data_IF_325212683021
#
_entry.id   IF_325212683021
#
_cell.length_a   1.000
_cell.length_b   1.000
_cell.length_c   1.000
_cell.angle_alpha   90.00
_cell.angle_beta   90.00
_cell.angle_gamma   90.00
#
_symmetry.space_group_name_H-M   'P 1'
#
loop_
_entity.id
_entity.type
_entity.pdbx_description
1 polymer ?
#
# COMPACT_ATOMS: atom_id res chain seq x y z
N UNK A 1 -14.80 33.04 17.01
CA UNK A 1 -15.85 32.49 16.33
C UNK A 1 -16.13 32.92 14.97
N UNK A 2 -15.74 34.51 14.94
CA UNK A 2 -15.58 34.97 13.36
C UNK A 2 -14.70 34.40 12.28
N UNK A 3 -13.43 33.83 12.39
CA UNK A 3 -12.99 32.91 11.57
C UNK A 3 -13.74 31.49 11.17
N UNK A 4 -14.32 31.34 12.15
CA UNK A 4 -14.94 29.71 11.94
C UNK A 4 -16.31 29.61 10.74
N UNK A 5 -16.84 30.86 11.00
CA UNK A 5 -17.78 31.60 10.42
C UNK A 5 -17.16 31.36 9.05
N UNK A 6 -16.58 32.48 8.64
CA UNK A 6 -15.50 32.55 7.95
C UNK A 6 -14.52 31.41 6.97
N UNK A 7 -14.58 30.74 7.26
CA UNK A 7 -13.80 29.48 6.65
C UNK A 7 -15.24 28.02 6.45
N UNK A 8 -16.57 28.47 6.94
CA UNK A 8 -17.39 27.44 6.70
C UNK A 8 -18.36 28.21 5.22
N UNK A 9 -18.26 29.43 5.29
CA UNK A 9 -19.16 29.83 4.13
C UNK A 9 -17.91 30.09 3.02
N UNK A 10 -16.87 30.10 2.53
CA UNK A 10 -15.55 30.05 1.66
C UNK A 10 -15.92 28.39 1.44
N UNK A 11 -15.78 27.30 2.77
CA UNK A 11 -16.24 26.11 2.63
C UNK A 11 -17.51 26.05 1.49
N UNK A 12 -18.64 26.20 1.71
CA UNK A 12 -19.89 26.32 1.16
C UNK A 12 -19.98 27.04 -0.22
N UNK A 13 -19.22 27.82 -0.44
CA UNK A 13 -19.29 28.12 -1.76
C UNK A 13 -18.05 27.58 -2.36
N UNK A 14 -17.50 27.07 -1.90
CA UNK A 14 -16.49 26.17 -2.80
C UNK A 14 -17.35 24.49 -3.04
N UNK A 15 -18.16 24.35 -2.21
CA UNK A 15 -18.87 23.13 -2.50
C UNK A 15 -20.15 23.71 -3.68
N UNK A 16 -21.12 24.35 -3.59
CA UNK A 16 -21.87 25.30 -4.36
C UNK A 16 -21.00 25.13 -5.78
N UNK A 17 -20.08 25.72 -5.86
CA UNK A 17 -19.32 25.78 -7.25
C UNK A 17 -18.94 24.54 -8.01
N UNK A 18 -18.57 23.59 -6.92
CA UNK A 18 -17.72 22.11 -7.56
C UNK A 18 -19.94 21.48 -7.95
N UNK A 19 -21.01 21.84 -7.07
CA UNK A 19 -21.74 21.23 -7.82
C UNK A 19 -22.35 22.33 -9.13
N UNK A 20 -22.50 23.51 -8.93
CA UNK A 20 -22.34 24.07 -10.16
C UNK A 20 -21.50 23.34 -11.74
N UNK A 21 -20.61 23.16 -11.25
CA UNK A 21 -19.69 22.54 -12.15
C UNK A 21 -20.37 20.84 -12.65
N UNK A 22 -20.54 20.28 -11.39
CA UNK A 22 -21.63 19.03 -11.74
C UNK A 22 -22.69 18.82 -12.21
N UNK A 23 -23.79 20.05 -12.15
CA UNK A 23 -24.64 20.28 -13.32
C UNK A 23 -24.34 20.60 -14.54
N UNK A 24 -23.42 21.03 -14.86
CA UNK A 24 -23.31 21.76 -16.24
C UNK A 24 -22.96 20.28 -17.00
N UNK A 25 -21.87 19.54 -16.54
CA UNK A 25 -21.70 18.20 -16.69
C UNK A 25 -23.18 17.34 -17.09
N UNK A 26 -23.94 17.36 -16.26
CA UNK A 26 -25.46 16.46 -16.56
C UNK A 26 -26.11 17.18 -17.60
N UNK A 27 -25.89 18.16 -17.72
CA UNK A 27 -26.81 19.17 -18.62
C UNK A 27 -26.36 18.82 -19.77
N UNK A 28 -25.30 18.12 -20.75
CA UNK A 28 -24.57 18.05 -21.69
C UNK A 28 -24.91 16.68 -22.18
N UNK A 29 -26.11 16.52 -22.76
CA UNK A 29 -26.43 14.91 -23.18
C UNK A 29 -26.48 14.87 -24.68
N UNK A 30 -25.19 14.52 -25.36
CA UNK A 30 -25.26 14.20 -27.18
C UNK A 30 -25.78 15.07 -28.18
N UNK A 31 -25.06 15.47 -29.33
CA UNK A 31 -25.22 15.23 -30.35
C UNK A 31 -23.47 15.09 -31.02
N UNK A 32 -23.72 14.33 -32.08
CA UNK A 32 -22.30 14.03 -32.74
C UNK A 32 -22.42 15.27 -34.05
N UNK A 33 -21.74 16.59 -33.65
CA UNK A 33 -21.24 17.62 -34.41
C UNK A 33 -20.80 18.92 -33.34
N UNK A 34 -19.44 19.17 -33.54
CA UNK A 34 -18.71 20.32 -32.90
C UNK A 34 -17.85 20.00 -31.81
N UNK A 35 -17.06 19.51 -31.96
CA UNK A 35 -15.94 18.92 -30.86
C UNK A 35 -15.04 19.82 -30.43
N UNK A 36 -15.05 21.41 -31.42
CA UNK A 36 -14.41 22.71 -30.58
C UNK A 36 -15.01 23.56 -30.04
N UNK A 37 -15.99 23.31 -29.94
CA UNK A 37 -16.71 24.33 -28.81
C UNK A 37 -17.04 24.58 -27.48
N UNK A 38 -17.26 22.52 -27.33
CA UNK A 38 -17.02 22.84 -25.57
C UNK A 38 -15.98 22.78 -25.28
N UNK A 39 -14.55 22.89 -25.99
CA UNK A 39 -13.65 23.21 -24.57
C UNK A 39 -13.78 24.66 -24.44
N UNK A 40 -13.86 24.85 -24.98
CA UNK A 40 -13.61 26.68 -25.30
C UNK A 40 -14.67 27.51 -24.26
N UNK A 41 -15.77 26.93 -23.98
CA UNK A 41 -16.95 27.40 -23.09
C UNK A 41 -16.34 26.66 -21.88
N UNK A 42 -15.82 25.53 -21.35
CA UNK A 42 -15.77 25.39 -20.10
C UNK A 42 -14.29 26.09 -19.91
N UNK A 43 -13.78 26.52 -21.04
CA UNK A 43 -12.27 27.14 -20.68
C UNK A 43 -12.87 28.69 -20.03
N UNK A 44 -13.60 28.94 -20.57
CA UNK A 44 -14.32 30.58 -20.52
C UNK A 44 -14.94 30.49 -19.29
N UNK A 45 -16.24 29.53 -18.86
CA UNK A 45 -16.52 29.76 -17.73
C UNK A 45 -15.65 29.48 -16.67
N UNK A 46 -14.46 28.69 -16.62
CA UNK A 46 -13.50 28.62 -15.27
C UNK A 46 -12.31 29.79 -15.58
N UNK A 47 -12.22 30.62 -16.89
CA UNK A 47 -11.65 31.94 -16.53
C UNK A 47 -12.44 33.16 -16.13
N UNK A 48 -13.85 32.71 -15.84
CA UNK A 48 -14.84 33.62 -14.83
C UNK A 48 -14.57 33.45 -13.76
N UNK A 49 -14.76 32.16 -13.24
CA UNK A 49 -14.24 31.81 -12.28
C UNK A 49 -13.00 32.14 -11.55
N UNK A 50 -11.89 32.47 -12.19
CA UNK A 50 -10.38 32.90 -11.90
C UNK A 50 -10.77 34.23 -11.60
N UNK A 51 -11.59 35.11 -12.51
CA UNK A 51 -11.47 36.58 -12.09
C UNK A 51 -12.19 37.23 -10.97
N UNK A 52 -12.92 36.08 -10.16
CA UNK A 52 -13.89 36.74 -9.08
C UNK A 52 -12.51 36.20 -7.49
N UNK A 53 -11.89 35.19 -7.46
CA UNK A 53 -10.80 35.01 -6.49
C UNK A 53 -9.93 35.81 -6.40
N UNK A 54 -10.46 36.65 -4.97
CA UNK A 54 -8.92 37.78 -4.49
C UNK A 54 -7.75 37.40 -3.80
N UNK A 55 -7.57 36.04 -3.86
CA UNK A 55 -6.47 35.68 -3.14
C UNK A 55 -5.76 34.83 -4.33
N UNK A 56 -4.38 35.01 -4.09
CA UNK A 56 -2.92 34.69 -4.94
C UNK A 56 -3.00 32.85 -5.13
N UNK A 57 -3.36 32.29 -3.09
CA UNK A 57 -3.36 30.94 -2.91
C UNK A 57 -4.48 30.44 -3.73
N UNK A 58 -5.38 31.34 -4.10
CA UNK A 58 -6.84 30.51 -4.76
C UNK A 58 -6.45 30.70 -5.82
N UNK A 59 -6.12 31.88 -6.82
CA UNK A 59 -5.68 31.15 -7.85
C UNK A 59 -4.41 30.38 -8.67
N UNK A 60 -3.87 30.07 -8.03
CA UNK A 60 -2.55 28.83 -7.93
C UNK A 60 -3.35 27.36 -7.95
N UNK A 61 -4.53 27.43 -6.97
CA UNK A 61 -5.34 26.50 -7.12
C UNK A 61 -6.10 25.70 -8.30
N UNK A 62 -6.92 26.79 -8.37
CA UNK A 62 -7.97 27.04 -9.39
C UNK A 62 -7.13 26.81 -10.69
N UNK A 63 -5.67 27.14 -11.12
CA UNK A 63 -4.70 27.27 -12.13
C UNK A 63 -4.38 25.57 -11.92
N UNK A 64 -4.17 24.76 -10.54
CA UNK A 64 -3.73 23.33 -10.62
C UNK A 64 -4.98 22.59 -11.11
N UNK A 65 -6.16 23.02 -10.74
CA UNK A 65 -7.26 22.20 -11.16
C UNK A 65 -7.54 22.19 -12.66
N UNK A 66 -7.30 22.98 -13.34
CA UNK A 66 -7.83 23.38 -14.59
C UNK A 66 -6.12 22.33 -15.58
N UNK A 67 -4.98 22.63 -14.82
CA UNK A 67 -4.25 21.91 -15.23
C UNK A 67 -4.44 20.31 -15.81
N UNK A 68 -5.17 20.03 -14.34
CA UNK A 68 -5.61 18.63 -14.20
C UNK A 68 -6.95 18.14 -14.80
N UNK A 69 -8.08 18.84 -15.09
CA UNK A 69 -8.78 18.84 -15.83
C UNK A 69 -8.47 18.44 -17.78
N UNK A 70 -7.97 19.54 -18.28
CA UNK A 70 -7.40 19.40 -19.10
C UNK A 70 -6.45 18.23 -19.66
N UNK A 71 -5.33 18.41 -18.36
CA UNK A 71 -4.55 16.52 -19.02
C UNK A 71 -4.96 15.47 -19.10
N UNK A 72 -6.21 16.04 -18.17
CA UNK A 72 -7.43 14.48 -18.23
C UNK A 72 -8.24 14.07 -19.19
N UNK A 73 -8.58 14.77 -19.68
CA UNK A 73 -8.96 15.14 -21.20
C UNK A 73 -7.70 14.09 -22.31
N UNK A 74 -7.27 15.08 -22.24
CA UNK A 74 -5.61 14.75 -23.17
C UNK A 74 -5.68 13.18 -23.24
N UNK A 75 -5.50 13.03 -21.91
CA UNK A 75 -4.89 11.15 -21.74
C UNK A 75 -6.01 10.55 -22.05
N UNK A 76 -7.29 10.82 -21.90
CA UNK A 76 -8.38 10.01 -22.52
C UNK A 76 -8.59 10.22 -23.75
N UNK A 77 -8.39 11.06 -24.75
CA UNK A 77 -7.80 11.52 -26.17
C UNK A 77 -6.89 10.30 -26.60
N UNK A 78 -5.87 10.26 -26.32
CA UNK A 78 -4.59 10.14 -26.46
C UNK A 78 -4.46 8.37 -26.75
N UNK A 79 -4.76 7.88 -25.25
CA UNK A 79 -4.46 7.21 -24.19
C UNK A 79 -5.69 5.99 -24.63
N UNK A 80 -6.86 6.60 -24.72
CA UNK A 80 -8.26 5.82 -24.62
C UNK A 80 -8.52 5.41 -23.27
N UNK A 81 -7.81 6.17 -21.92
CA UNK A 81 -8.34 5.60 -20.86
C UNK A 81 -9.34 5.83 -20.13
N UNK A 82 -9.50 5.15 -18.84
CA UNK A 82 -10.69 5.90 -18.14
C UNK A 82 -10.12 6.93 -17.17
N UNK A 83 -11.28 8.07 -16.84
CA UNK A 83 -10.78 8.68 -15.70
C UNK A 83 -10.18 8.10 -14.49
N UNK A 84 -10.57 7.33 -13.85
CA UNK A 84 -9.63 7.08 -12.63
C UNK A 84 -8.36 6.42 -13.38
N UNK A 85 -8.11 6.04 -14.46
CA UNK A 85 -7.08 5.97 -14.77
C UNK A 85 -5.93 7.14 -15.15
N UNK A 86 -6.28 7.93 -16.01
CA UNK A 86 -6.01 9.38 -16.03
C UNK A 86 -5.41 10.12 -14.82
N UNK A 87 -6.68 9.95 -13.60
CA UNK A 87 -6.37 10.69 -12.60
C UNK A 87 -5.43 10.17 -11.50
N UNK A 88 -5.28 8.81 -11.81
CA UNK A 88 -4.01 7.66 -11.14
C UNK A 88 -2.72 7.76 -11.57
N UNK A 89 -2.43 8.53 -12.96
CA UNK A 89 -1.04 8.79 -13.54
C UNK A 89 -0.96 10.22 -13.25
N UNK A 90 -1.79 10.95 -13.31
CA UNK A 90 -1.38 12.50 -12.65
C UNK A 90 -1.39 12.96 -11.41
N UNK A 91 -1.98 11.94 -10.29
CA UNK A 91 -1.33 11.60 -9.21
C UNK A 91 -0.20 10.78 -8.90
N UNK A 92 -0.03 9.94 -9.57
CA UNK A 92 1.45 8.84 -9.25
C UNK A 92 2.48 9.77 -9.69
N UNK A 93 2.79 11.08 -10.49
CA UNK A 93 3.62 12.07 -11.30
C UNK A 93 3.08 13.19 -10.98
N UNK A 94 2.84 14.10 -10.27
CA UNK A 94 2.43 15.53 -9.73
C UNK A 94 2.93 16.74 -11.27
N UNK A 95 4.91 16.30 -11.30
CA UNK A 95 5.38 16.78 -12.56
C UNK A 95 4.48 16.75 -14.24
N UNK A 96 3.67 16.22 -14.26
CA UNK A 96 2.84 16.12 -15.38
C UNK A 96 2.13 17.46 -15.81
N UNK A 97 1.44 17.77 -14.14
CA UNK A 97 0.96 19.20 -14.18
C UNK A 97 1.89 20.32 -14.73
N UNK A 98 3.34 20.28 -14.69
CA UNK A 98 3.87 21.54 -14.55
C UNK A 98 4.40 21.35 -16.03
N UNK A 99 4.42 20.01 -17.01
CA UNK A 99 5.31 19.68 -17.97
C UNK A 99 4.16 20.54 -19.72
N UNK A 100 4.97 20.84 -20.31
CA UNK A 100 4.01 21.30 -20.92
C UNK A 100 3.06 20.50 -22.28
N UNK A 101 1.68 20.55 -22.62
CA UNK A 101 1.08 19.84 -22.80
C UNK A 101 1.14 19.38 -24.14
N UNK A 102 2.30 20.19 -24.97
CA UNK A 102 2.33 20.07 -26.12
C UNK A 102 3.78 18.78 -26.12
N UNK A 103 4.33 19.15 -25.37
CA UNK A 103 5.26 18.24 -25.21
C UNK A 103 5.16 16.61 -24.72
N UNK A 104 4.15 16.22 -23.82
CA UNK A 104 3.58 15.56 -23.95
C UNK A 104 2.88 14.84 -24.79
N UNK A 105 2.39 15.49 -25.81
CA UNK A 105 1.67 15.23 -26.53
C UNK A 105 2.97 14.57 -28.10
N UNK A 106 3.91 15.19 -28.26
CA UNK A 106 5.17 14.84 -28.79
C UNK A 106 5.70 13.27 -28.34
N UNK A 107 5.51 13.57 -26.98
CA UNK A 107 6.09 12.26 -25.82
C UNK A 107 5.28 10.90 -26.51
N UNK A 108 4.26 11.05 -26.48
CA UNK A 108 2.88 10.00 -26.63
C UNK A 108 3.34 9.04 -27.86
N UNK A 109 3.45 10.18 -29.00
CA UNK A 109 3.89 10.00 -30.52
C UNK A 109 4.72 9.67 -30.93
N UNK A 110 5.80 10.12 -30.00
CA UNK A 110 7.22 9.45 -30.05
C UNK A 110 7.27 8.22 -29.36
N UNK A 111 6.63 7.44 -28.50
CA UNK A 111 6.36 6.14 -27.81
C UNK A 111 5.78 5.38 -28.73
N UNK A 112 4.68 5.52 -29.09
CA UNK A 112 3.62 5.08 -30.39
C UNK A 112 4.99 4.04 -31.71
N UNK A 113 5.32 5.60 -31.80
CA UNK A 113 6.51 4.71 -33.11
C UNK A 113 7.50 4.09 -32.71
N UNK A 114 8.05 3.91 -31.26
CA UNK A 114 8.79 3.11 -30.70
C UNK A 114 7.76 1.57 -30.15
N UNK A 115 6.76 1.38 -30.92
CA UNK A 115 5.67 0.33 -30.65
C UNK A 115 5.42 0.32 -28.94
N UNK A 116 5.70 1.04 -28.22
CA UNK A 116 5.14 1.40 -26.88
C UNK A 116 3.65 1.23 -26.78
N UNK A 117 3.02 0.08 -26.23
CA UNK A 117 1.36 -0.05 -26.05
C UNK A 117 0.95 1.36 -25.43
N UNK A 118 -0.11 1.42 -25.63
CA UNK A 118 -1.21 2.75 -24.50
C UNK A 118 -1.28 2.30 -23.09
N UNK A 119 -1.54 0.67 -23.17
CA UNK A 119 -1.17 0.55 -21.37
C UNK A 119 -0.04 -0.04 -20.66
N UNK A 120 1.02 0.28 -21.64
CA UNK A 120 2.53 0.43 -21.15
C UNK A 120 2.85 1.68 -20.68
N UNK A 121 2.45 2.97 -21.46
CA UNK A 121 2.14 4.43 -21.21
C UNK A 121 2.09 5.04 -19.94
N UNK A 122 0.54 3.93 -19.58
CA UNK A 122 -0.60 4.56 -18.76
C UNK A 122 0.48 3.74 -17.40
N UNK A 123 0.66 2.48 -17.46
CA UNK A 123 1.24 1.81 -16.45
C UNK A 123 2.86 2.42 -15.80
N UNK A 124 3.76 3.46 -16.91
CA UNK A 124 4.76 4.43 -16.60
C UNK A 124 4.87 5.35 -17.16
N UNK A 125 3.83 6.31 -16.57
CA UNK A 125 3.15 7.53 -17.06
C UNK A 125 4.52 8.49 -16.68
N UNK A 126 5.43 8.13 -16.02
CA UNK A 126 6.81 8.90 -15.96
C UNK A 126 7.58 9.25 -16.88
N UNK A 127 7.06 8.25 -18.08
CA UNK A 127 7.84 8.30 -19.33
C UNK A 127 7.73 9.88 -19.80
N UNK A 128 6.18 10.49 -19.76
CA UNK A 128 6.17 11.42 -20.11
C UNK A 128 6.67 12.60 -19.57
N UNK A 129 7.42 12.30 -18.36
CA UNK A 129 8.17 13.83 -18.03
C UNK A 129 9.58 13.55 -18.24
N UNK A 130 9.95 12.55 -19.05
CA UNK A 130 11.13 12.66 -19.45
C UNK A 130 11.77 13.34 -20.45
N UNK A 131 13.28 13.81 -20.35
CA UNK A 131 14.10 14.40 -21.75
C UNK A 131 13.39 13.47 -22.66
N UNK A 132 13.21 14.23 -23.98
CA UNK A 132 13.45 12.96 -25.17
C UNK A 132 14.70 12.36 -25.55
N UNK A 133 15.60 13.29 -25.64
CA UNK A 133 17.31 12.79 -26.03
C UNK A 133 17.50 11.69 -24.93
N UNK A 134 17.47 11.86 -23.98
CA UNK A 134 17.79 11.63 -23.08
C UNK A 134 16.67 9.38 -22.53
N UNK A 135 15.47 9.73 -23.12
CA UNK A 135 15.01 8.51 -23.45
C UNK A 135 15.50 7.90 -24.62
N UNK A 136 15.54 8.81 -25.54
CA UNK A 136 16.16 7.85 -26.94
C UNK A 136 17.51 7.34 -26.70
N UNK A 137 18.03 7.66 -25.73
CA UNK A 137 19.55 7.07 -25.62
C UNK A 137 19.03 5.81 -24.84
N UNK A 138 18.32 5.80 -23.91
CA UNK A 138 17.76 4.29 -23.44
C UNK A 138 17.10 3.18 -23.49
N UNK A 139 16.38 4.12 -24.57
CA UNK A 139 15.33 2.95 -25.35
C UNK A 139 16.38 2.19 -26.37
N UNK A 140 17.42 2.99 -26.88
CA UNK A 140 18.32 1.99 -28.20
C UNK A 140 19.12 1.58 -26.76
N UNK A 141 19.22 1.07 -25.71
CA UNK A 141 20.12 0.25 -24.90
C UNK A 141 18.98 -0.71 -24.34
N UNK A 142 17.69 -0.69 -24.76
CA UNK A 142 17.20 -1.53 -23.93
C UNK A 142 16.68 -2.54 -25.38
N UNK A 143 16.42 -1.89 -26.45
CA UNK A 143 16.65 -2.66 -27.79
C UNK A 143 17.33 -3.45 -28.23
N UNK A 144 18.66 -3.17 -27.54
CA UNK A 144 19.93 -4.01 -27.77
C UNK A 144 19.92 -5.43 -26.68
N UNK A 145 18.74 -5.24 -25.53
CA UNK A 145 18.43 -6.73 -24.96
C UNK A 145 17.91 -7.75 -25.91
N UNK A 146 17.28 -7.17 -26.76
CA UNK A 146 16.86 -7.99 -28.01
C UNK A 146 15.36 -8.58 -27.37
N UNK A 147 14.54 -7.66 -26.37
CA UNK A 147 13.25 -8.30 -25.79
C UNK A 147 12.36 -8.82 -26.88
N UNK A 148 11.60 -9.80 -26.60
CA UNK A 148 10.63 -10.28 -27.59
C UNK A 148 9.46 -9.88 -27.75
N UNK A 149 8.86 -8.74 -26.81
CA UNK A 149 8.39 -7.84 -26.42
C UNK A 149 9.04 -6.18 -26.31
N UNK A 150 8.98 -4.88 -26.90
CA UNK A 150 9.40 -4.01 -26.41
C UNK A 150 8.56 -3.77 -24.96
N UNK A 151 7.20 -3.94 -24.74
CA UNK A 151 6.59 -3.53 -23.64
C UNK A 151 6.71 -4.09 -22.69
N UNK A 152 7.41 -5.21 -22.59
CA UNK A 152 8.07 -5.96 -21.45
C UNK A 152 8.73 -5.47 -20.73
N UNK A 153 10.05 -4.49 -21.27
CA UNK A 153 11.75 -4.04 -21.03
C UNK A 153 11.30 -2.69 -20.48
N UNK A 154 10.27 -2.00 -20.98
CA UNK A 154 9.96 -0.24 -20.78
C UNK A 154 10.56 -0.26 -19.60
N UNK A 155 9.96 -0.86 -18.24
CA UNK A 155 9.71 -0.60 -16.57
C UNK A 155 11.95 -0.57 -16.43
N UNK A 156 12.60 -1.26 -17.10
CA UNK A 156 13.80 -0.86 -17.18
C UNK A 156 14.44 0.68 -17.22
N UNK A 157 13.53 1.42 -18.49
CA UNK A 157 14.23 2.85 -18.49
C UNK A 157 14.07 3.84 -17.17
N UNK A 158 13.74 3.43 -15.63
CA UNK A 158 13.74 3.79 -14.69
C UNK A 158 15.34 3.61 -14.35
N UNK A 159 15.59 2.70 -14.69
CA UNK A 159 17.60 2.25 -14.27
C UNK A 159 18.53 3.53 -15.09
N UNK A 160 19.46 3.82 -14.32
CA UNK A 160 20.24 4.90 -15.05
C UNK A 160 20.92 4.07 -16.31
N UNK A 161 21.23 5.01 -17.12
CA UNK A 161 21.82 4.72 -18.90
C UNK A 161 23.39 4.03 -18.11
N UNK A 162 23.91 3.94 -16.98
CA UNK A 162 25.09 3.45 -17.17
C UNK A 162 24.84 2.16 -17.00
N UNK A 163 23.89 2.20 -15.67
CA UNK A 163 23.42 0.47 -15.35
C UNK A 163 22.26 0.07 -16.39
N UNK A 164 22.22 0.63 -17.86
CA UNK A 164 21.75 0.12 -18.89
C UNK A 164 23.09 -0.44 -19.50
N UNK A 165 24.09 0.24 -19.51
CA UNK A 165 24.88 -0.37 -20.64
C UNK A 165 25.72 -1.60 -20.36
N UNK A 166 25.74 -1.81 -18.82
CA UNK A 166 26.01 -2.85 -17.87
C UNK A 166 25.04 -4.40 -18.19
N UNK A 167 24.08 -4.05 -18.17
CA UNK A 167 23.01 -4.96 -18.52
C UNK A 167 22.99 -5.22 -19.49
N UNK A 168 23.52 -4.92 -20.72
CA UNK A 168 23.06 -5.11 -22.14
C UNK A 168 24.48 -5.82 -22.07
N UNK A 169 25.67 -5.00 -22.01
CA UNK A 169 26.60 -6.33 -21.63
C UNK A 169 26.94 -7.61 -21.35
N UNK A 170 26.28 -7.70 -20.13
CA UNK A 170 25.77 -9.29 -19.88
C UNK A 170 24.95 -10.08 -20.63
N UNK A 171 23.41 -9.94 -20.64
CA UNK A 171 23.32 -10.49 -21.54
C UNK A 171 23.35 -11.03 -22.43
N UNK A 172 24.44 -10.12 -23.49
CA UNK A 172 24.88 -10.05 -24.95
C UNK A 172 25.64 -11.52 -24.34
N UNK A 173 26.67 -11.89 -23.54
CA UNK A 173 27.79 -12.77 -23.03
C UNK A 173 26.29 -13.99 -22.53
N UNK A 174 25.36 -13.77 -22.13
CA UNK A 174 24.57 -14.84 -21.76
C UNK A 174 23.40 -15.51 -23.25
N UNK A 175 23.75 -14.68 -23.60
CA UNK A 175 23.16 -15.25 -24.97
C UNK A 175 23.22 -16.56 -25.60
N UNK A 176 24.59 -16.81 -25.81
CA UNK A 176 25.16 -18.40 -26.16
C UNK A 176 24.48 -19.75 -25.49
N UNK A 177 23.54 -19.32 -24.32
CA UNK A 177 23.70 -20.68 -23.34
C UNK A 177 22.36 -20.43 -22.93
N UNK A 178 21.59 -19.52 -23.04
CA UNK A 178 20.28 -18.48 -22.25
C UNK A 178 19.70 -19.19 -23.25
N UNK A 179 18.42 -20.21 -22.86
CA UNK A 179 17.77 -20.51 -23.56
C UNK A 179 16.61 -19.27 -23.95
N UNK A 180 16.10 -19.22 -22.82
CA UNK A 180 14.70 -17.98 -22.66
C UNK A 180 15.33 -16.22 -23.54
N UNK A 181 16.63 -16.52 -23.59
CA UNK A 181 16.87 -15.32 -24.13
C UNK A 181 17.49 -14.30 -23.56
N UNK A 182 16.93 -13.96 -22.13
CA UNK A 182 17.27 -12.84 -21.48
C UNK A 182 16.48 -13.34 -19.94
N UNK A 183 17.29 -12.84 -18.67
CA UNK A 183 17.29 -13.41 -17.64
C UNK A 183 15.54 -12.65 -17.08
N UNK A 184 15.40 -11.51 -17.80
CA UNK A 184 13.60 -11.22 -17.41
C UNK A 184 13.10 -12.66 -17.89
N UNK A 185 12.82 -13.03 -19.27
CA UNK A 185 12.23 -13.89 -19.82
C UNK A 185 12.28 -15.78 -18.77
N UNK A 186 13.75 -16.05 -18.73
CA UNK A 186 14.14 -16.78 -17.81
C UNK A 186 13.44 -16.56 -16.22
N UNK A 187 13.05 -15.91 -15.27
CA UNK A 187 12.91 -15.17 -14.47
C UNK A 187 10.96 -15.19 -14.13
N UNK A 188 10.11 -14.75 -15.60
CA UNK A 188 9.18 -14.81 -15.72
C UNK A 188 8.45 -16.23 -15.76
N UNK A 189 9.73 -17.14 -16.36
CA UNK A 189 8.95 -18.57 -17.01
C UNK A 189 9.03 -19.36 -15.92
N UNK A 190 10.06 -19.14 -15.08
CA UNK A 190 10.50 -20.00 -13.95
C UNK A 190 9.69 -19.49 -12.53
N UNK A 191 8.95 -18.58 -12.15
CA UNK A 191 7.95 -17.96 -11.92
C UNK A 191 6.64 -17.51 -11.85
N UNK A 192 6.30 -17.73 -13.25
CA UNK A 192 4.61 -17.86 -13.84
C UNK A 192 4.62 -16.48 -13.22
N UNK A 193 5.23 -15.41 -14.13
CA UNK A 193 4.89 -14.16 -13.51
C UNK A 193 5.20 -13.27 -15.19
N UNK A 194 4.03 -12.05 -15.18
CA UNK A 194 4.11 -11.08 -16.26
C UNK A 194 5.56 -10.28 -16.81
N UNK A 195 5.92 -10.79 -17.70
CA UNK A 195 7.51 -10.23 -18.04
C UNK A 195 8.10 -9.06 -17.76
N UNK A 196 6.91 -7.68 -17.88
CA UNK A 196 7.12 -6.86 -17.66
C UNK A 196 6.68 -6.62 -15.80
N UNK A 197 6.50 -7.02 -15.53
CA UNK A 197 6.18 -7.28 -14.11
C UNK A 197 7.84 -7.49 -13.28
N UNK A 198 8.23 -8.44 -13.86
CA UNK A 198 9.84 -8.78 -13.40
C UNK A 198 10.82 -7.78 -13.56
N UNK A 199 10.40 -7.50 -15.12
CA UNK A 199 11.34 -5.97 -15.72
C UNK A 199 10.96 -4.86 -14.79
N UNK A 200 10.23 -4.46 -13.95
CA UNK A 200 9.64 -3.38 -12.84
C UNK A 200 10.14 -2.93 -11.93
N UNK A 201 10.61 -4.97 -11.02
CA UNK A 201 11.44 -5.22 -10.11
C UNK A 201 12.75 -5.22 -10.59
N UNK A 202 13.48 -5.59 -11.30
CA UNK A 202 15.16 -5.66 -12.12
C UNK A 202 15.37 -4.04 -12.21
N UNK A 203 14.11 -2.81 -12.69
CA UNK A 203 14.72 -1.88 -12.90
C UNK A 203 15.30 -0.99 -11.46
N UNK A 204 14.82 -1.49 -10.58
CA UNK A 204 15.11 -1.03 -9.42
C UNK A 204 16.52 -1.92 -8.46
N UNK A 205 16.47 -3.13 -8.72
CA UNK A 205 17.57 -3.91 -8.56
C UNK A 205 18.62 -4.82 -9.59
N UNK A 206 19.22 -3.32 -10.59
CA UNK A 206 19.74 -3.61 -11.70
C UNK A 206 20.94 -4.77 -11.36
N UNK A 207 21.86 -4.62 -10.10
CA UNK A 207 22.76 -5.75 -9.39
C UNK A 207 22.27 -7.22 -9.73
N UNK A 208 20.95 -7.34 -10.15
CA UNK A 208 20.77 -8.76 -10.61
C UNK A 208 21.34 -9.10 -11.66
N UNK A 209 21.85 -8.04 -12.77
CA UNK A 209 22.07 -8.81 -13.94
C UNK A 209 23.92 -9.08 -13.83
N UNK A 210 24.45 -8.11 -12.89
CA UNK A 210 25.87 -8.64 -12.07
C UNK A 210 26.21 -10.11 -11.52
N UNK A 211 24.77 -10.61 -10.48
CA UNK A 211 25.17 -11.70 -10.45
C UNK A 211 25.44 -13.17 -11.36
N UNK A 212 25.82 -13.88 -11.16
CA UNK A 212 26.81 -15.03 -12.02
C UNK A 212 24.98 -16.35 -12.15
N UNK A 213 24.74 -15.87 -13.23
CA UNK A 213 24.06 -16.59 -13.81
C UNK A 213 23.32 -18.68 -13.42
N UNK A 214 24.84 -18.91 -12.87
CA UNK A 214 24.76 -20.23 -12.18
C UNK A 214 24.00 -19.79 -10.60
N UNK A 215 24.08 -18.38 -10.15
CA UNK A 215 24.18 -18.49 -8.58
C UNK A 215 22.78 -17.86 -8.57
N UNK A 216 22.22 -17.20 -9.50
CA UNK A 216 21.02 -16.79 -9.49
C UNK A 216 19.84 -18.29 -10.13
N UNK A 217 20.44 -18.98 -10.81
CA UNK A 217 19.42 -20.32 -10.76
C UNK A 217 19.58 -21.13 -9.83
N UNK A 218 20.44 -21.19 -8.75
CA UNK A 218 20.81 -22.31 -7.81
C UNK A 218 19.96 -21.46 -6.56
N UNK A 219 19.93 -19.76 -6.35
CA UNK A 219 19.64 -19.58 -5.42
C UNK A 219 17.48 -19.21 -5.74
N UNK A 220 17.33 -19.70 -7.00
CA UNK A 220 15.69 -19.54 -7.36
C UNK A 220 15.21 -20.73 -6.83
N UNK A 221 16.30 -22.10 -7.19
CA UNK A 221 15.65 -23.50 -7.45
C UNK A 221 15.55 -23.43 -5.66
N UNK A 222 16.47 -23.41 -4.88
CA UNK A 222 16.15 -23.13 -3.74
C UNK A 222 15.37 -22.73 -2.99
N UNK A 223 14.91 -21.35 -3.09
CA UNK A 223 13.67 -20.53 -2.85
C UNK A 223 12.63 -21.36 -3.47
N UNK A 224 12.25 -22.13 -4.81
CA UNK A 224 11.22 -22.83 -4.80
C UNK A 224 10.78 -24.02 -4.38
N UNK A 225 11.89 -24.73 -4.43
CA UNK A 225 12.04 -26.12 -3.12
C UNK A 225 11.35 -25.77 -2.19
N UNK A 226 11.61 -24.54 -0.98
CA UNK A 226 11.14 -24.31 0.30
C UNK A 226 9.73 -23.84 -0.21
N UNK A 227 9.22 -23.35 -1.34
CA UNK A 227 7.66 -22.94 -0.90
C UNK A 227 8.08 -21.41 -1.41
N UNK A 228 8.83 -20.71 -1.17
CA UNK A 228 9.00 -19.31 -1.14
C UNK A 228 7.90 -18.79 -2.39
N UNK A 229 6.57 -17.86 -1.98
CA UNK A 229 6.12 -16.98 -3.21
C UNK A 229 6.60 -16.26 -4.32
N UNK A 230 6.38 -17.03 -5.46
CA UNK A 230 6.96 -15.75 -6.91
C UNK A 230 6.96 -14.48 -6.40
N UNK A 231 5.76 -13.86 -5.74
CA UNK A 231 5.75 -12.31 -5.75
C UNK A 231 7.08 -11.77 -4.74
N UNK A 232 6.84 -12.80 -3.77
CA UNK A 232 7.93 -12.16 -2.71
C UNK A 232 9.24 -12.07 -2.81
N UNK A 233 9.45 -13.50 -3.64
CA UNK A 233 10.98 -13.10 -4.40
C UNK A 233 11.37 -11.83 -5.36
N UNK A 234 10.41 -11.70 -6.22
CA UNK A 234 10.59 -11.24 -7.05
C UNK A 234 10.89 -8.99 -6.17
N UNK A 235 10.11 -9.39 -5.49
CA UNK A 235 9.71 -8.42 -4.21
C UNK A 235 11.07 -7.95 -3.82
N UNK A 236 12.15 -8.96 -3.82
CA UNK A 236 13.43 -9.08 -2.42
C UNK A 236 14.59 -9.61 -2.93
N UNK A 237 14.87 -9.62 -4.48
CA UNK A 237 15.70 -9.77 -4.97
C UNK A 237 17.25 -9.36 -4.58
N UNK A 238 17.31 -8.67 -3.40
CA UNK A 238 18.79 -9.07 -2.60
C UNK A 238 18.78 -10.43 -2.05
N UNK A 239 18.44 -11.21 -1.33
CA UNK A 239 18.49 -12.38 -1.14
C UNK A 239 19.32 -13.09 -2.28
N UNK A 240 19.28 -13.09 -3.57
CA UNK A 240 20.02 -13.19 -4.93
C UNK A 240 21.75 -13.11 -4.27
N UNK A 241 22.02 -12.17 -3.53
CA UNK A 241 23.37 -11.66 -3.27
C UNK A 241 23.92 -12.67 -2.51
N UNK A 242 23.17 -13.48 -1.54
CA UNK A 242 23.74 -14.60 -0.73
C UNK A 242 23.86 -16.42 -1.50
N UNK A 243 24.88 -16.51 -0.83
CA UNK A 243 25.60 -17.68 -1.64
C UNK A 243 24.42 -19.21 -1.00
N UNK A 244 23.97 -20.46 -2.17
CA UNK A 244 22.96 -21.17 -2.15
C UNK A 244 23.06 -21.55 -0.96
N UNK A 245 24.56 -22.17 -0.67
CA UNK A 245 24.26 -22.86 0.62
C UNK A 245 23.86 -21.61 1.81
N UNK A 246 24.25 -20.95 1.96
CA UNK A 246 23.48 -19.89 2.56
C UNK A 246 21.96 -19.94 2.88
N UNK A 247 21.61 -19.38 1.65
CA UNK A 247 19.87 -19.55 1.67
C UNK A 247 18.96 -20.89 1.97
N UNK A 248 20.12 -21.92 1.51
CA UNK A 248 19.66 -23.63 2.29
C UNK A 248 19.50 -23.61 3.44
N UNK A 249 20.45 -23.38 4.12
CA UNK A 249 21.18 -22.91 5.89
C UNK A 249 19.40 -22.60 6.36
N UNK A 250 19.35 -21.76 5.91
CA UNK A 250 18.65 -20.61 6.60
C UNK A 250 16.81 -20.61 6.81
N UNK A 251 17.02 -21.14 4.93
CA UNK A 251 15.01 -22.25 4.89
C UNK A 251 14.97 -23.22 5.35
N UNK A 252 16.07 -23.95 5.50
CA UNK A 252 15.88 -25.34 6.49
C UNK A 252 15.81 -25.03 8.05
N UNK A 253 16.49 -24.09 8.48
CA UNK A 253 16.66 -23.81 10.17
C UNK A 253 14.80 -22.80 10.08
N UNK A 254 14.48 -22.04 9.35
CA UNK A 254 12.98 -21.68 9.68
C UNK A 254 11.92 -22.84 9.23
N UNK A 255 12.26 -23.69 8.73
CA UNK A 255 10.75 -24.53 8.48
C UNK A 255 11.02 -25.07 9.35
N UNK A 256 12.31 -26.07 10.36
CA UNK A 256 12.36 -26.64 11.40
C UNK A 256 12.21 -26.06 12.62
N UNK A 257 11.89 -24.85 12.51
CA UNK A 257 11.31 -23.88 13.40
C UNK A 257 10.47 -23.83 13.61
N UNK A 258 9.57 -24.47 12.41
CA UNK A 258 8.15 -24.42 12.23
C UNK A 258 7.79 -23.17 11.65
N UNK A 259 8.28 -22.67 10.65
CA UNK A 259 7.58 -21.43 10.05
C UNK A 259 7.37 -21.98 8.70
N UNK A 260 6.12 -21.69 8.23
CA UNK A 260 5.07 -22.45 7.19
C UNK A 260 5.32 -21.45 5.75
N UNK A 261 4.96 -20.06 6.24
CA UNK A 261 5.62 -19.01 5.06
C UNK A 261 6.93 -18.48 5.25
N UNK A 262 7.61 -19.56 4.25
CA UNK A 262 9.04 -18.87 4.19
C UNK A 262 9.13 -17.37 3.03
N UNK A 263 10.01 -16.18 3.33
CA UNK A 263 10.15 -15.21 2.83
C UNK A 263 11.71 -15.08 2.82
N UNK A 264 11.64 -14.10 1.41
CA UNK A 264 13.27 -13.78 0.94
C UNK A 264 13.93 -13.05 2.07
N UNK A 265 12.98 -12.27 2.80
CA UNK A 265 14.00 -11.16 4.19
C UNK A 265 14.19 -12.11 5.45
N UNK A 266 14.11 -13.27 5.58
CA UNK A 266 14.51 -14.37 6.54
C UNK A 266 16.01 -14.80 5.99
N UNK A 267 16.37 -14.88 4.68
CA UNK A 267 17.62 -15.37 3.94
C UNK A 267 18.61 -13.65 4.52
N UNK A 268 17.86 -12.58 4.40
CA UNK A 268 18.73 -11.41 4.59
C UNK A 268 19.08 -10.83 6.11
N UNK A 269 17.95 -11.59 6.83
CA UNK A 269 17.85 -10.90 7.93
C UNK A 269 19.24 -10.91 8.97
N UNK A 270 19.47 -10.23 10.21
CA UNK A 270 20.37 -10.54 10.73
C UNK A 270 20.17 -11.48 11.81
N UNK A 271 20.95 -12.42 12.33
CA UNK A 271 20.69 -13.83 13.18
C UNK A 271 19.92 -13.55 13.82
N UNK A 272 20.11 -12.66 15.15
CA UNK A 272 19.23 -12.36 16.24
C UNK A 272 17.84 -11.94 15.99
N UNK A 273 17.37 -11.66 14.78
CA UNK A 273 16.32 -11.09 14.07
C UNK A 273 15.74 -11.89 13.81
N UNK A 274 16.53 -13.46 13.06
CA UNK A 274 15.78 -14.65 12.92
C UNK A 274 15.30 -15.39 14.06
N UNK A 275 16.45 -15.45 14.68
CA UNK A 275 16.37 -15.89 16.01
C UNK A 275 15.09 -15.51 17.17
N UNK A 276 14.81 -14.55 16.68
CA UNK A 276 13.68 -13.76 17.90
C UNK A 276 12.40 -14.20 17.15
N UNK A 277 12.59 -14.28 15.64
CA UNK A 277 11.05 -14.51 14.66
C UNK A 277 10.66 -16.30 14.91
N UNK A 278 11.75 -16.99 14.81
CA UNK A 278 11.92 -18.57 15.29
C UNK A 278 11.20 -18.45 16.60
N UNK A 279 12.00 -18.47 17.83
CA UNK A 279 11.49 -18.22 19.24
C UNK A 279 9.80 -17.67 19.38
N UNK A 280 9.22 -16.48 18.51
CA UNK A 280 8.02 -15.98 18.64
C UNK A 280 6.76 -16.84 17.97
N UNK A 281 7.64 -18.31 16.83
CA UNK A 281 6.49 -18.85 16.20
C UNK A 281 6.73 -20.28 17.46
N UNK A 282 7.99 -20.64 18.20
CA UNK A 282 7.67 -21.48 18.73
C UNK A 282 6.75 -21.13 19.96
N UNK A 283 6.52 -20.23 20.74
CA UNK A 283 5.80 -19.64 21.89
C UNK A 283 4.69 -19.57 21.52
N UNK A 284 4.39 -19.32 20.06
CA UNK A 284 3.24 -19.43 19.40
C UNK A 284 2.41 -20.53 19.17
N UNK A 285 3.32 -21.59 18.58
CA UNK A 285 2.51 -23.02 18.37
C UNK A 285 2.41 -23.90 20.05
N UNK A 286 3.86 -23.57 21.10
CA UNK A 286 3.48 -23.81 22.05
C UNK A 286 2.01 -23.86 22.50
N UNK A 287 1.35 -22.70 22.86
CA UNK A 287 0.45 -21.84 23.27
C UNK A 287 -0.81 -22.25 23.01
N UNK A 288 -0.87 -22.52 21.34
CA UNK A 288 -1.81 -23.03 20.38
C UNK A 288 -1.99 -24.03 19.58
N UNK A 289 -1.08 -24.92 19.47
CA UNK A 289 -0.52 -26.56 18.80
C UNK A 289 -0.51 -25.60 17.24
N UNK A 290 -0.01 -26.67 16.81
CA UNK A 290 0.20 -26.56 15.41
C UNK A 290 -1.45 -26.37 14.45
N UNK A 291 -2.14 -26.23 14.61
CA UNK A 291 -3.95 -26.40 14.27
C UNK A 291 -4.34 -25.20 14.73
N UNK A 292 -4.32 -24.87 16.39
CA UNK A 292 -5.60 -24.29 16.40
C UNK A 292 -4.62 -22.72 16.72
N UNK A 293 -5.86 -22.10 16.38
CA UNK A 293 -5.08 -20.92 15.92
C UNK A 293 -5.79 -19.54 17.13
N UNK A 294 -5.70 -18.40 17.22
CA UNK A 294 -6.17 -17.31 18.23
C UNK A 294 -8.06 -17.90 18.04
N UNK A 295 -8.07 -18.17 17.11
CA UNK A 295 -9.99 -18.65 16.75
C UNK A 295 -10.14 -19.61 18.20
N UNK A 296 -9.48 -20.51 17.66
CA UNK A 296 -9.83 -22.18 18.44
C UNK A 296 -9.54 -21.64 20.11
N UNK A 297 -8.95 -21.26 20.49
CA UNK A 297 -8.57 -20.49 22.05
C UNK A 297 -9.45 -19.45 22.34
N UNK A 298 -10.32 -18.77 21.20
CA UNK A 298 -11.39 -17.88 22.45
C UNK A 298 -12.57 -18.51 21.61
N UNK A 299 -12.56 -19.52 20.83
CA UNK A 299 -13.74 -20.27 21.01
C UNK A 299 -13.87 -21.16 22.27
N UNK A 300 -12.80 -21.48 22.57
CA UNK A 300 -12.88 -22.89 24.15
C UNK A 300 -12.87 -21.99 25.15
N UNK A 301 -12.15 -20.49 25.22
CA UNK A 301 -12.28 -19.51 26.27
C UNK A 301 -13.18 -19.12 26.77
N UNK A 302 -14.22 -18.42 25.42
CA UNK A 302 -15.38 -17.64 25.15
C UNK A 302 -16.30 -18.36 25.50
N UNK A 303 -16.82 -19.74 25.51
CA UNK A 303 -17.90 -20.44 25.19
C UNK A 303 -18.44 -20.37 23.72
N UNK A 304 -17.98 -20.11 23.01
CA UNK A 304 -18.80 -20.07 22.00
C UNK A 304 -17.79 -21.05 20.51
N UNK A 305 -18.85 -21.79 19.97
CA UNK A 305 -18.00 -21.88 18.47
C UNK A 305 -17.77 -21.15 17.28
N UNK A 306 -16.92 -21.88 16.82
CA UNK A 306 -15.70 -21.14 15.75
C UNK A 306 -16.51 -21.08 14.75
N UNK A 307 -18.06 -21.05 14.42
CA UNK A 307 -18.34 -20.22 13.41
C UNK A 307 -18.89 -18.72 14.02
N UNK A 308 -19.38 -18.84 15.29
CA UNK A 308 -19.76 -17.60 16.18
C UNK A 308 -18.23 -16.75 16.11
N UNK A 309 -17.26 -17.53 17.04
CA UNK A 309 -16.12 -16.43 17.06
C UNK A 309 -15.76 -16.04 16.04
N UNK A 310 -15.49 -16.56 14.68
CA UNK A 310 -15.17 -16.47 13.49
C UNK A 310 -15.73 -14.68 12.75
N UNK A 311 -17.40 -15.08 13.49
CA UNK A 311 -18.47 -13.40 12.96
C UNK A 311 -17.53 -12.78 13.95
N UNK A 312 -17.89 -12.94 15.20
CA UNK A 312 -17.18 -11.95 15.98
C UNK A 312 -15.88 -11.02 15.89
N UNK A 313 -14.90 -12.00 15.83
CA UNK A 313 -13.71 -11.53 14.81
C UNK A 313 -13.86 -10.68 13.85
N UNK A 314 -13.97 -10.99 13.01
CA UNK A 314 -14.81 -10.74 11.76
C UNK A 314 -15.38 -8.79 11.72
N UNK A 315 -15.77 -8.82 13.02
CA UNK A 315 -16.09 -7.54 13.09
C UNK A 315 -14.87 -6.43 13.43
N UNK A 316 -13.85 -7.07 14.08
CA UNK A 316 -12.23 -6.75 14.48
C UNK A 316 -11.32 -7.37 14.12
N UNK A 317 -10.82 -7.45 12.40
CA UNK A 317 -9.69 -8.44 12.00
C UNK A 317 -8.26 -8.28 12.84
N UNK A 318 -8.02 -7.10 13.14
CA UNK A 318 -6.63 -6.49 14.09
C UNK A 318 -6.43 -7.57 14.95
N UNK A 319 -7.29 -8.35 15.72
CA UNK A 319 -6.83 -9.14 16.75
C UNK A 319 -6.47 -10.35 16.26
N UNK A 320 -6.90 -10.75 14.59
CA UNK A 320 -5.84 -11.90 14.66
C UNK A 320 -4.39 -11.57 14.26
N UNK A 321 -4.31 -10.29 13.90
CA UNK A 321 -2.89 -9.40 13.57
C UNK A 321 -2.52 -9.58 14.86
N UNK A 322 -2.84 -9.76 16.12
CA UNK A 322 -1.52 -9.63 17.58
C UNK A 322 -1.30 -10.96 17.76
N UNK A 323 -0.24 -10.68 18.69
CA UNK A 323 0.76 -12.27 19.01
C UNK A 323 -0.54 -12.73 19.46
N UNK A 324 -0.53 -14.04 19.63
CA UNK A 324 -1.75 -15.12 20.24
C UNK A 324 -0.64 -15.15 21.93
N UNK A 325 0.18 -15.07 22.58
CA UNK A 325 0.18 -14.79 23.78
C UNK A 325 -0.32 -13.47 24.62
N UNK A 326 -0.16 -12.20 23.89
CA UNK A 326 -0.57 -11.13 24.59
C UNK A 326 -2.50 -11.22 23.93
N UNK A 327 -2.62 -12.32 23.36
CA UNK A 327 -4.35 -12.34 23.20
C UNK A 327 -4.82 -13.30 24.37
N UNK A 328 -4.21 -13.99 24.81
CA UNK A 328 -3.76 -15.07 25.80
C UNK A 328 -3.91 -14.19 26.93
N UNK A 329 -2.58 -13.44 27.41
CA UNK A 329 -2.52 -12.61 28.15
C UNK A 329 -3.96 -11.38 29.30
N UNK A 330 -4.13 -10.86 27.60
CA UNK A 330 -5.22 -10.40 28.18
C UNK A 330 -6.58 -10.98 28.39
N UNK A 331 -6.86 -12.11 27.55
CA UNK A 331 -8.07 -12.56 27.91
C UNK A 331 -8.06 -13.06 28.74
N UNK A 332 -6.95 -13.83 29.17
CA UNK A 332 -6.94 -14.33 30.80
C UNK A 332 -6.82 -14.04 32.03
N UNK A 333 -6.36 -12.55 31.65
CA UNK A 333 -6.35 -11.10 32.82
C UNK A 333 -8.00 -11.16 32.56
N UNK A 334 -8.70 -10.52 31.69
CA UNK A 334 -9.75 -9.82 32.14
C UNK A 334 -11.12 -11.02 32.74
N UNK A 335 -10.94 -12.33 32.11
CA UNK A 335 -11.55 -13.86 32.51
C UNK A 335 -11.59 -13.99 33.76
N UNK A 336 -10.22 -13.97 34.40
CA UNK A 336 -9.61 -14.68 35.55
C UNK A 336 -9.43 -14.24 36.91
N UNK A 337 -8.90 -12.68 36.36
CA UNK A 337 -8.46 -11.81 37.39
C UNK A 337 -9.45 -10.85 38.02
N UNK A 338 -10.41 -9.93 36.91
CA UNK A 338 -11.11 -9.12 36.64
C UNK A 338 -12.74 -9.54 36.49
N UNK A 339 -12.53 -11.30 36.40
CA UNK A 339 -14.32 -11.60 36.37
C UNK A 339 -15.29 -11.32 35.32
N UNK A 340 -14.33 -10.52 34.18
CA UNK A 340 -16.04 -9.88 33.29
C UNK A 340 -16.44 -11.35 32.55
N UNK A 341 -17.33 -10.99 32.07
CA UNK A 341 -18.38 -12.06 31.47
C UNK A 341 -17.89 -12.92 30.00
N UNK A 342 -18.02 -13.87 29.64
CA UNK A 342 -17.02 -13.96 28.24
C UNK A 342 -18.22 -13.11 27.36
N UNK A 343 -19.21 -12.83 27.50
CA UNK A 343 -20.17 -12.06 26.67
C UNK A 343 -19.84 -10.41 26.39
N UNK A 344 -19.22 -10.39 27.60
CA UNK A 344 -19.29 -8.56 27.47
C UNK A 344 -17.41 -8.42 27.17
N UNK A 345 -16.97 -9.55 27.02
CA UNK A 345 -15.13 -9.42 26.34
C UNK A 345 -15.87 -9.95 24.51
N UNK A 346 -16.62 -10.90 24.29
CA UNK A 346 -17.25 -10.86 22.90
C UNK A 346 -18.15 -9.82 22.24
N UNK A 347 -18.54 -8.94 23.07
CA UNK A 347 -18.93 -7.44 22.52
C UNK A 347 -18.25 -6.30 22.64
N UNK A 348 -17.32 -6.69 23.07
CA UNK A 348 -16.00 -5.99 22.57
C UNK A 348 -14.45 -6.78 22.56
N UNK A 349 -14.65 -7.53 21.74
CA UNK A 349 -13.61 -8.50 21.30
C UNK A 349 -11.63 -7.06 20.86
N UNK A 350 -12.31 -6.13 20.14
CA UNK A 350 -10.64 -5.40 20.16
C UNK A 350 -10.36 -5.06 21.31
N UNK A 351 -10.49 -5.11 22.65
CA UNK A 351 -10.01 -4.82 23.78
C UNK A 351 -8.83 -6.35 24.34
N UNK A 352 -8.88 -6.76 23.56
CA UNK A 352 -7.67 -8.07 23.40
C UNK A 352 -6.32 -7.89 22.34
N UNK A 353 -6.74 -6.50 21.69
CA UNK A 353 -5.70 -5.54 20.61
C UNK A 353 -4.98 -4.12 21.73
N UNK A 354 -5.37 -4.14 22.65
CA UNK A 354 -4.43 -3.60 24.07
C UNK A 354 -3.26 -4.02 24.55
N UNK A 355 -2.09 -3.62 24.97
CA UNK A 355 -1.45 -4.59 25.86
C UNK A 355 -1.87 -4.42 27.24
N UNK A 356 -1.35 -5.61 28.15
CA UNK A 356 -1.86 -5.99 29.04
C UNK A 356 -1.47 -4.93 29.84
N UNK A 357 -0.24 -4.52 30.17
CA UNK A 357 -0.10 -3.34 30.88
C UNK A 357 -1.01 -1.59 30.82
N UNK A 358 -1.11 -1.56 29.43
CA UNK A 358 -2.16 -0.74 28.95
C UNK A 358 -4.06 -0.95 29.69
N UNK A 359 -4.44 -2.19 29.57
CA UNK A 359 -5.64 -2.63 30.00
C UNK A 359 -5.73 -2.89 31.72
N UNK A 360 -4.62 -3.51 32.19
CA UNK A 360 -4.63 -3.14 33.83
C UNK A 360 -4.59 -1.74 34.31
N UNK A 361 -3.61 -0.73 33.87
CA UNK A 361 -3.46 0.66 34.19
C UNK A 361 -5.02 1.80 34.05
N UNK A 362 -5.83 0.95 33.14
CA UNK A 362 -7.37 1.47 32.67
C UNK A 362 -8.36 1.17 34.12
N UNK A 363 -8.67 -0.19 33.90
CA UNK A 363 -9.07 -0.73 34.97
C UNK A 363 -8.79 -0.14 36.18
N UNK A 364 -7.29 -0.11 36.60
CA UNK A 364 -7.32 0.19 37.93
C UNK A 364 -7.52 1.60 38.21
N UNK A 365 -7.30 2.50 37.67
CA UNK A 365 -7.54 3.68 37.38
C UNK A 365 -9.21 3.87 37.68
N UNK A 366 -10.05 3.38 36.69
CA UNK A 366 -11.42 3.61 36.63
C UNK A 366 -11.79 2.56 38.24
N UNK A 367 -11.54 1.78 38.96
CA UNK A 367 -12.04 1.31 40.19
C UNK A 367 -11.44 2.30 41.01
N UNK A 368 -9.81 3.36 40.93
CA UNK A 368 -9.75 3.85 41.81
C UNK A 368 -10.78 5.16 41.83
N UNK A 369 -11.74 5.45 40.86
CA UNK A 369 -12.54 6.53 40.97
C UNK A 369 -14.04 5.99 41.18
N UNK A 370 -13.90 4.87 41.48
CA UNK A 370 -15.63 3.82 41.91
C UNK A 370 -16.21 3.98 40.41
N UNK A 371 -15.53 4.00 39.44
CA UNK A 371 -15.89 3.65 37.94
C UNK A 371 -16.44 2.05 37.95
N UNK A 372 -17.34 1.88 37.78
CA UNK A 372 -17.64 0.47 36.79
C UNK A 372 -18.50 0.54 35.84
N UNK A 373 -17.51 0.21 34.55
CA UNK A 373 -17.78 0.74 32.93
C UNK A 373 -18.93 -0.76 32.88
N UNK A 374 -20.35 -0.66 32.46
CA UNK A 374 -20.97 -1.38 31.92
C UNK A 374 -20.69 -2.10 30.60
N UNK A 375 -19.46 -1.26 30.35
CA UNK A 375 -18.83 -2.29 29.00
C UNK A 375 -17.40 -1.86 28.98
N UNK A 376 -16.48 -2.99 28.55
CA UNK A 376 -15.49 -2.78 28.01
C UNK A 376 -14.88 -1.69 26.94
N UNK A 377 -15.76 -1.21 26.49
CA UNK A 377 -15.85 -0.11 25.14
C UNK A 377 -14.77 0.98 25.78
N UNK A 378 -15.06 1.69 26.94
CA UNK A 378 -14.27 2.63 27.46
C UNK A 378 -12.97 2.70 27.54
N UNK A 379 -12.21 1.32 28.13
CA UNK A 379 -10.62 1.01 28.18
C UNK A 379 -10.20 0.98 27.05
N UNK A 380 -11.03 0.81 25.80
CA UNK A 380 -10.79 0.71 24.08
C UNK A 380 -9.94 2.06 23.65
N UNK A 381 -10.89 3.41 24.23
CA UNK A 381 -10.45 4.65 23.51
C UNK A 381 -9.12 5.19 23.38
N UNK A 382 -9.09 6.08 22.62
CA UNK A 382 -7.97 6.76 22.07
C UNK A 382 -7.21 7.15 23.37
N UNK A 383 -6.10 7.34 24.04
CA UNK A 383 -5.69 7.95 25.34
C UNK A 383 -6.85 9.91 25.65
N UNK A 384 -6.47 10.28 24.34
CA UNK A 384 -7.27 11.38 24.92
C UNK A 384 -8.71 11.32 24.90
N UNK A 385 -9.19 10.65 24.65
CA UNK A 385 -10.86 10.35 24.76
C UNK A 385 -10.98 9.72 26.23
N UNK A 386 -10.10 8.90 26.75
CA UNK A 386 -10.26 7.81 27.95
C UNK A 386 -9.97 9.02 28.63
N UNK A 387 -9.12 9.89 29.33
CA UNK A 387 -8.63 10.74 29.44
C UNK A 387 -9.84 11.92 30.31
N UNK A 388 -10.36 12.23 28.75
CA UNK A 388 -11.67 13.08 29.14
C UNK A 388 -12.42 12.28 29.89
N UNK A 389 -12.95 11.14 29.50
CA UNK A 389 -14.09 10.70 29.91
C UNK A 389 -13.74 10.77 31.63
N UNK A 390 -12.00 9.97 32.14
CA UNK A 390 -11.94 10.21 33.50
C UNK A 390 -12.51 11.16 33.81
N UNK A 391 -11.81 12.41 33.61
CA UNK A 391 -12.56 13.47 34.12
C UNK A 391 -13.47 14.47 34.54
N UNK A 392 -14.44 13.79 33.14
CA UNK A 392 -16.03 13.99 33.16
C UNK A 392 -16.38 13.23 34.55
N UNK A 393 -16.13 12.02 34.42
CA UNK A 393 -17.08 11.07 35.93
C UNK A 393 -16.26 12.13 36.91
N UNK A 394 -14.76 12.08 37.37
CA UNK A 394 -14.57 12.78 38.28
C UNK A 394 -15.10 13.84 38.91
N UNK A 395 -15.31 15.46 37.94
CA UNK A 395 -16.22 16.09 37.76
C UNK A 395 -16.81 15.62 37.97
N UNK A 396 -17.77 15.01 37.96
CA UNK A 396 -19.54 14.89 38.62
C UNK A 396 -19.99 14.14 39.47
N UNK A 397 -18.67 13.38 40.00
CA UNK A 397 -18.46 12.86 41.56
C UNK A 397 -18.33 13.94 42.84
N UNK A 398 -17.59 14.73 42.24
CA UNK A 398 -17.00 16.11 43.08
C UNK A 398 -18.36 17.02 43.00
N UNK A 399 -19.68 17.24 42.13
CA UNK A 399 -20.70 17.61 42.02
C UNK A 399 -22.18 17.09 42.95
N UNK A 400 -21.60 15.95 43.70
CA UNK A 400 -23.03 15.42 44.55
C UNK A 400 -22.00 15.39 45.56
N UNK A 401 -20.93 15.23 46.24
CA UNK A 401 -20.40 15.87 47.59
C UNK A 401 -20.72 17.11 47.76
N UNK A 402 -21.51 17.87 47.45
CA UNK A 402 -21.80 19.19 48.16
C UNK A 402 -23.19 19.99 47.96
N UNK A 403 -23.98 18.40 48.35
CA UNK A 403 -25.40 18.80 48.72
C UNK A 403 -25.61 17.31 49.42
N UNK A 404 -25.20 17.09 50.64
CA UNK A 404 -25.30 16.05 51.80
C UNK A 404 -27.05 16.00 51.79
N UNK A 405 -27.77 14.85 51.40
CA UNK A 405 -29.16 14.31 51.45
C UNK A 405 -29.51 14.57 52.89
N UNK A 406 -30.10 15.51 53.65
CA UNK A 406 -30.78 15.63 54.74
C UNK A 406 -32.38 14.78 54.52
#
# INVERSE_FOLDING_TARGET
MIQRILRSNIQLQFIRNISGIQNLFSSANINKHDDEDISEDVINASREISRDTKSEVDSKKVQELLSHVNLTHKFKHFLHCTDAEATKMINSHKRLIDTDSGKISIMIEYLFDNEISIRTIINNSWLLTMDKEYLRKKLIRVKMLKPKNINDVIPLLQASHAALNRAVKIVERERGFLAEGSRIYYLSEKLNLDPALVSKYLATHMFMFEVSFEMLTDNLKIMQEYNVDSISIIRDFWAFKYYPKTIRDRLERCKQGGKENLKPWMIRCPEEVLENSLKLTQENNELFGTTNGIIDYLSERLGYDILTIKSIVNRHPTVLKCRGAKVKEVLDYLLDEEKFEPVDIARVIRVLTHSLATTKKRLAELKAVGCRPSTLSIICRSRREYSKFLKEWMDRQDGFDKYPVN
#
